data_IF_447671692503
#
_entry.id   IF_447671692503
#
_cell.length_a   1.000
_cell.length_b   1.000
_cell.length_c   1.000
_cell.angle_alpha   90.00
_cell.angle_beta   90.00
_cell.angle_gamma   90.00
#
_symmetry.space_group_name_H-M   'P 1'
#
loop_
_entity.id
_entity.type
_entity.pdbx_description
1 polymer ?
#
# COMPACT_ATOMS: atom_id res chain seq x y z
N UNK A 1 -10.66 7.18 20.15
CA UNK A 1 -10.41 6.56 18.94
C UNK A 1 -9.94 7.63 18.05
N UNK A 2 -9.41 6.91 16.73
CA UNK A 2 -8.82 7.76 15.43
C UNK A 2 -10.15 7.66 14.94
N UNK A 3 -9.80 9.90 14.48
CA UNK A 3 -10.44 10.16 13.31
C UNK A 3 -10.23 9.68 12.43
N UNK A 4 -11.26 9.41 10.98
CA UNK A 4 -10.72 8.95 9.78
C UNK A 4 -10.30 10.53 9.04
N UNK A 5 -9.66 10.25 8.21
CA UNK A 5 -8.50 11.16 7.75
C UNK A 5 -9.92 12.27 6.41
N UNK A 6 -10.65 12.66 6.67
CA UNK A 6 -11.82 13.32 5.36
C UNK A 6 -11.48 13.97 4.43
N UNK A 7 -10.58 14.52 4.64
CA UNK A 7 -9.84 15.35 3.20
C UNK A 7 -8.85 14.53 2.45
N UNK A 8 -8.35 13.30 3.08
CA UNK A 8 -7.65 12.03 2.17
C UNK A 8 -8.62 11.86 1.52
N UNK A 9 -9.68 11.54 2.30
CA UNK A 9 -10.75 10.69 1.48
C UNK A 9 -11.31 11.34 0.65
N UNK A 10 -11.50 12.46 0.29
CA UNK A 10 -11.92 13.31 -0.64
C UNK A 10 -10.94 13.34 -1.74
N UNK A 11 -9.41 13.34 -1.45
CA UNK A 11 -8.77 13.50 -2.58
C UNK A 11 -8.61 12.23 -3.02
N UNK A 12 -9.08 11.45 -2.41
CA UNK A 12 -8.94 10.09 -2.90
C UNK A 12 -9.81 9.78 -4.51
N UNK A 13 -11.22 10.25 -3.55
CA UNK A 13 -12.35 9.69 -4.53
C UNK A 13 -12.43 11.36 -5.98
N UNK A 14 -11.79 12.05 -5.77
CA UNK A 14 -11.55 13.31 -6.31
C UNK A 14 -10.75 12.55 -7.30
N UNK A 15 -9.44 12.47 -6.94
CA UNK A 15 -8.78 12.03 -8.06
C UNK A 15 -9.13 10.56 -8.70
N UNK A 16 -10.04 9.61 -8.20
CA UNK A 16 -10.77 8.34 -9.03
C UNK A 16 -11.35 8.77 -10.30
N UNK A 17 -12.23 10.12 -9.66
CA UNK A 17 -13.10 10.53 -10.66
C UNK A 17 -12.32 11.05 -11.92
N UNK A 18 -11.27 11.97 -11.87
CA UNK A 18 -10.60 12.35 -12.48
C UNK A 18 -9.70 11.33 -14.01
N UNK A 19 -9.29 10.64 -12.81
CA UNK A 19 -8.94 8.92 -14.10
C UNK A 19 -10.07 8.83 -14.88
N UNK A 20 -11.15 8.19 -14.14
CA UNK A 20 -11.96 7.99 -14.93
C UNK A 20 -12.28 8.76 -16.15
N UNK A 21 -12.66 10.01 -15.64
CA UNK A 21 -12.63 11.28 -16.62
C UNK A 21 -11.89 11.20 -18.05
N UNK A 22 -10.43 10.93 -17.43
CA UNK A 22 -9.02 11.04 -18.24
C UNK A 22 -9.10 9.61 -19.51
N UNK A 23 -9.64 8.74 -18.49
CA UNK A 23 -9.62 7.50 -19.48
C UNK A 23 -10.56 7.42 -20.69
N UNK A 24 -11.54 7.69 -20.39
CA UNK A 24 -12.89 7.86 -21.28
C UNK A 24 -12.81 9.05 -22.38
N UNK A 25 -11.72 10.16 -22.55
CA UNK A 25 -11.60 10.50 -23.44
C UNK A 25 -10.36 9.88 -24.34
N UNK A 26 -10.17 8.64 -24.07
CA UNK A 26 -9.19 7.82 -25.07
C UNK A 26 -7.68 8.77 -24.97
N UNK A 27 -7.29 8.45 -24.09
CA UNK A 27 -5.65 8.88 -24.29
C UNK A 27 -4.99 8.04 -25.08
N UNK A 28 -3.76 8.71 -25.06
CA UNK A 28 -2.75 7.63 -25.93
C UNK A 28 -2.25 6.52 -25.01
N UNK A 29 -2.02 5.45 -25.40
CA UNK A 29 -2.26 4.28 -24.87
C UNK A 29 -0.82 4.23 -24.12
N UNK A 30 0.17 5.03 -24.00
CA UNK A 30 0.99 4.69 -23.03
C UNK A 30 0.62 5.20 -21.85
N UNK A 31 -0.05 6.54 -21.63
CA UNK A 31 -0.69 7.72 -20.74
C UNK A 31 -2.05 6.51 -20.45
N UNK A 32 -2.84 5.80 -21.04
CA UNK A 32 -3.52 5.01 -20.77
C UNK A 32 -2.96 4.03 -19.95
N UNK A 33 -2.48 3.77 -19.99
CA UNK A 33 -1.71 1.89 -19.15
C UNK A 33 -1.20 2.58 -17.91
N UNK A 34 -0.79 4.01 -17.91
CA UNK A 34 -0.54 4.61 -16.19
C UNK A 34 -2.05 4.86 -15.72
N UNK A 35 -2.78 5.13 -16.34
CA UNK A 35 -4.09 5.61 -15.52
C UNK A 35 -4.90 4.49 -15.19
N UNK A 36 -4.64 3.29 -15.93
CA UNK A 36 -5.15 2.09 -15.66
C UNK A 36 -4.73 2.00 -14.31
N UNK A 37 -3.64 1.70 -14.39
CA UNK A 37 -2.69 1.21 -12.83
C UNK A 37 -3.09 1.99 -11.91
N UNK A 38 -3.19 3.23 -11.97
CA UNK A 38 -3.67 4.02 -11.12
C UNK A 38 -4.79 3.57 -9.92
N UNK A 39 -6.06 3.61 -11.28
CA UNK A 39 -7.10 3.01 -11.54
C UNK A 39 -7.27 1.83 -10.76
N UNK A 40 -6.72 0.90 -10.87
CA UNK A 40 -6.73 0.04 -9.93
C UNK A 40 -6.03 -0.10 -8.44
N UNK A 41 -5.05 0.55 -8.59
CA UNK A 41 -4.98 0.58 -7.30
C UNK A 41 -5.79 1.24 -6.11
N UNK A 42 -6.18 2.79 -6.44
CA UNK A 42 -7.44 3.05 -5.67
C UNK A 42 -9.05 2.88 -5.79
N UNK A 43 -9.02 1.44 -6.55
CA UNK A 43 -10.34 1.47 -6.57
C UNK A 43 -10.72 0.53 -5.83
N UNK A 44 -10.17 -0.41 -5.17
CA UNK A 44 -10.43 -1.00 -4.03
C UNK A 44 -10.94 0.01 -2.63
N UNK A 45 -9.80 0.87 -2.67
CA UNK A 45 -10.07 2.25 -1.28
C UNK A 45 -11.08 2.73 -1.53
N UNK A 46 -11.27 3.06 -3.00
CA UNK A 46 -12.40 4.26 -3.00
C UNK A 46 -13.71 3.65 -3.05
N UNK A 47 -13.92 2.31 -3.06
CA UNK A 47 -15.22 1.52 -2.99
C UNK A 47 -15.48 1.47 -1.39
N UNK A 48 -14.46 1.31 -0.69
CA UNK A 48 -14.42 1.08 0.55
C UNK A 48 -14.91 2.53 1.45
N UNK A 49 -14.52 3.33 0.93
CA UNK A 49 -15.14 4.89 1.00
C UNK A 49 -16.31 5.12 0.93
N UNK A 50 -16.78 4.86 -0.25
CA UNK A 50 -18.51 4.70 -0.55
C UNK A 50 -19.16 4.04 0.30
N UNK A 51 -18.72 2.80 0.37
CA UNK A 51 -19.45 2.06 1.23
C UNK A 51 -19.41 2.50 2.35
N UNK A 52 -18.51 3.00 3.14
CA UNK A 52 -18.57 3.84 4.47
C UNK A 52 -19.56 5.07 4.52
N UNK A 53 -19.28 5.23 3.41
CA UNK A 53 -20.45 6.94 3.43
C UNK A 53 -21.91 6.63 3.63
N UNK A 54 -21.78 5.37 3.33
CA UNK A 54 -23.80 4.75 2.59
C UNK A 54 -23.82 4.44 3.98
N UNK A 55 -22.80 3.81 4.93
CA UNK A 55 -23.61 3.39 5.94
C UNK A 55 -23.88 4.34 7.36
N UNK A 56 -22.85 5.30 6.95
CA UNK A 56 -22.92 6.68 7.64
C UNK A 56 -24.23 7.57 7.44
N UNK A 57 -24.48 7.24 6.23
CA UNK A 57 -25.50 7.99 6.08
C UNK A 57 -27.18 7.34 6.63
N UNK A 58 -27.35 5.84 6.29
CA UNK A 58 -28.15 5.42 7.10
C UNK A 58 -27.84 5.12 8.27
N UNK A 59 -27.25 5.41 9.15
CA UNK A 59 -27.44 5.23 10.74
C UNK A 59 -28.20 6.77 11.04
N UNK A 60 -27.28 8.12 10.51
CA UNK A 60 -28.15 8.66 10.47
C UNK A 60 -29.55 8.67 10.22
N UNK A 61 -30.00 8.42 9.07
CA UNK A 61 -31.37 8.36 8.84
C UNK A 61 -32.46 7.74 9.93
N UNK A 62 -32.00 6.67 10.59
CA UNK A 62 -32.27 5.85 11.30
C UNK A 62 -32.57 6.64 12.76
N UNK A 63 -31.42 7.49 12.74
CA UNK A 63 -31.55 8.31 14.34
C UNK A 63 -32.40 9.22 13.78
N UNK A 64 -32.75 10.12 13.01
CA UNK A 64 -33.39 10.93 12.54
C UNK A 64 -34.85 10.53 12.92
N UNK A 65 -35.34 9.04 12.11
CA UNK A 65 -36.85 8.68 12.42
C UNK A 65 -36.52 8.43 13.94
N UNK A 66 -35.99 8.38 14.68
CA UNK A 66 -35.97 7.97 16.08
C UNK A 66 -36.08 9.20 16.99
N UNK A 67 -35.89 10.37 16.00
CA UNK A 67 -35.97 12.05 17.08
C UNK A 67 -36.98 12.55 16.59
N UNK A 68 -37.54 11.86 15.46
CA UNK A 68 -38.59 12.44 14.98
C UNK A 68 -39.78 12.47 15.49
N UNK A 69 -40.65 12.84 16.45
CA UNK A 69 -41.83 12.75 17.45
C UNK A 69 -43.18 12.42 16.59
N UNK A 70 -43.30 13.10 15.05
CA UNK A 70 -44.18 12.62 14.33
C UNK A 70 -44.00 10.72 13.56
N UNK A 71 -42.69 10.38 14.15
CA UNK A 71 -42.68 8.81 13.61
C UNK A 71 -43.46 7.57 14.07
N UNK A 72 -44.09 6.95 13.33
CA UNK A 72 -45.04 6.30 13.67
C UNK A 72 -44.49 4.96 14.47
N UNK A 73 -45.21 4.03 15.23
CA UNK A 73 -44.74 3.18 16.16
C UNK A 73 -43.95 2.32 15.64
N UNK A 74 -44.86 1.53 14.21
CA UNK A 74 -44.66 0.68 13.55
C UNK A 74 -42.94 1.07 12.91
N UNK A 75 -42.85 2.40 12.43
CA UNK A 75 -41.65 2.45 11.87
C UNK A 75 -40.46 3.02 13.27
N UNK A 76 -40.76 3.61 13.90
CA UNK A 76 -40.07 3.63 15.58
C UNK A 76 -39.11 2.17 15.86
N UNK A 77 -40.18 1.10 16.31
CA UNK A 77 -40.24 0.44 16.43
C UNK A 77 -38.82 -0.63 15.54
N UNK A 78 -38.78 -0.25 14.18
CA UNK A 78 -38.25 -1.32 13.05
C UNK A 78 -36.68 -0.34 13.27
N UNK A 79 -36.43 0.68 13.58
CA UNK A 79 -35.68 2.08 13.31
C UNK A 79 -34.83 1.35 14.89
N UNK A 80 -35.74 1.16 15.44
CA UNK A 80 -34.39 0.98 16.98
C UNK A 80 -34.35 -0.14 17.17
N UNK A 81 -34.69 -1.74 16.26
CA UNK A 81 -34.39 -2.97 15.99
C UNK A 81 -33.03 -2.78 15.24
N UNK A 82 -32.34 -1.38 13.99
CA UNK A 82 -32.03 -1.79 12.65
C UNK A 82 -30.88 -0.70 13.28
N UNK A 83 -30.96 0.35 14.49
CA UNK A 83 -29.91 1.23 14.89
C UNK A 83 -28.70 0.30 15.14
N UNK A 84 -28.55 -0.44 15.90
CA UNK A 84 -27.84 -1.25 16.74
C UNK A 84 -27.06 -2.20 15.31
N UNK A 85 -27.53 -2.67 14.11
CA UNK A 85 -26.50 -3.09 13.45
C UNK A 85 -26.32 -1.83 12.64
N UNK A 86 -26.99 -0.97 12.18
CA UNK A 86 -26.20 0.03 11.45
C UNK A 86 -24.58 0.55 12.08
N UNK A 87 -24.94 0.67 13.31
CA UNK A 87 -23.94 1.34 14.45
C UNK A 87 -22.66 0.31 14.54
N UNK A 88 -22.95 -1.07 14.22
CA UNK A 88 -21.66 -2.08 13.87
C UNK A 88 -21.26 -1.87 12.90
N UNK A 89 -22.23 -1.72 11.67
CA UNK A 89 -21.38 -1.99 10.35
C UNK A 89 -20.55 -0.18 10.14
N UNK A 90 -20.76 0.39 10.76
CA UNK A 90 -20.19 1.66 10.61
C UNK A 90 -18.92 1.35 11.33
N UNK A 91 -19.20 0.88 12.25
CA UNK A 91 -18.07 0.64 12.95
C UNK A 91 -16.75 -0.21 12.73
N UNK A 92 -17.42 -1.25 12.00
CA UNK A 92 -16.96 -2.20 11.22
C UNK A 92 -15.73 -1.23 9.97
N UNK A 93 -16.56 -0.90 9.53
CA UNK A 93 -16.22 0.18 8.34
C UNK A 93 -14.83 0.75 8.33
N UNK A 94 -15.48 1.89 10.06
CA UNK A 94 -14.20 2.73 10.29
C UNK A 94 -12.87 1.91 10.85
N UNK A 95 -13.12 0.83 10.94
CA UNK A 95 -11.94 0.15 10.85
C UNK A 95 -10.96 -0.03 9.65
N UNK A 96 -11.79 -0.87 8.75
CA UNK A 96 -11.20 -1.28 7.66
C UNK A 96 -10.67 -0.39 7.00
N UNK A 97 -11.89 1.17 7.20
CA UNK A 97 -10.42 2.41 6.19
C UNK A 97 -9.43 3.01 7.02
N UNK A 98 -9.71 2.55 8.50
CA UNK A 98 -8.50 3.14 8.98
C UNK A 98 -7.21 2.60 8.56
N UNK A 99 -7.04 1.46 8.40
CA UNK A 99 -6.12 0.20 7.75
C UNK A 99 -6.12 0.84 6.32
N UNK A 100 -7.09 1.09 5.48
CA UNK A 100 -6.65 1.21 4.24
C UNK A 100 -5.92 2.48 4.08
N UNK A 101 -5.81 3.24 4.55
CA UNK A 101 -5.86 4.60 4.60
C UNK A 101 -4.58 5.34 5.75
N UNK A 102 -3.89 4.20 5.82
CA UNK A 102 -2.45 3.98 6.41
C UNK A 102 -1.75 4.85 5.58
N UNK A 103 -0.92 5.42 6.39
CA UNK A 103 0.64 5.99 5.40
C UNK A 103 1.27 4.70 4.40
N UNK A 104 2.02 4.39 3.20
CA UNK A 104 2.69 3.39 3.30
C UNK A 104 3.35 3.23 4.27
N UNK A 105 3.80 1.79 4.57
CA UNK A 105 5.23 1.89 5.29
C UNK A 105 6.13 2.67 4.66
N UNK A 106 6.83 3.22 5.48
CA UNK A 106 8.00 4.24 5.06
C UNK A 106 9.76 2.94 4.53
N UNK A 107 9.24 1.93 5.46
CA UNK A 107 10.34 0.70 4.93
C UNK A 107 9.61 0.31 3.59
N UNK A 108 8.81 0.57 3.59
CA UNK A 108 8.53 -0.46 1.96
C UNK A 108 8.98 1.01 0.54
N UNK A 109 9.28 1.92 1.23
CA UNK A 109 9.40 2.91 0.13
C UNK A 109 11.61 3.56 -0.08
N UNK A 110 12.09 3.27 1.28
CA UNK A 110 13.25 3.74 1.61
C UNK A 110 13.77 2.50 1.20
N UNK A 111 14.89 2.88 0.58
CA UNK A 111 16.33 2.00 0.14
C UNK A 111 17.05 1.28 1.48
N UNK A 112 17.28 0.14 1.17
CA UNK A 112 17.98 -1.27 1.53
C UNK A 112 19.17 -1.09 1.28
N UNK A 113 19.83 -1.04 2.35
CA UNK A 113 21.75 -1.44 1.95
C UNK A 113 21.94 -2.71 2.14
N UNK A 114 22.74 -3.52 1.15
CA UNK A 114 22.78 -4.75 1.04
C UNK A 114 24.75 -4.92 0.85
N UNK A 115 25.60 -5.53 1.74
CA UNK A 115 26.90 -5.56 2.46
C UNK A 115 26.87 -7.03 2.11
N UNK A 116 27.95 -7.35 1.34
CA UNK A 116 28.16 -8.76 1.08
C UNK A 116 29.97 -8.89 1.72
N UNK A 117 29.99 -9.47 2.54
CA UNK A 117 32.20 -9.75 2.86
C UNK A 117 31.97 -11.51 2.84
N UNK A 118 33.52 -11.43 2.30
CA UNK A 118 33.85 -12.53 2.16
C UNK A 118 34.55 -12.63 3.26
N UNK A 119 34.62 -11.74 4.42
CA UNK A 119 36.05 -11.73 5.58
C UNK A 119 37.34 -12.42 4.98
N UNK A 120 37.61 -13.54 5.70
CA UNK A 120 39.15 -14.21 6.03
C UNK A 120 38.84 -15.29 4.91
N UNK A 121 37.74 -15.73 4.24
CA UNK A 121 37.59 -17.13 3.64
C UNK A 121 38.31 -16.93 2.35
N UNK A 122 39.15 -16.02 1.98
CA UNK A 122 40.36 -16.08 0.76
C UNK A 122 39.76 -15.90 -0.78
N UNK A 123 40.11 -16.80 -1.32
CA UNK A 123 39.64 -16.24 -3.24
C UNK A 123 38.28 -16.71 -3.57
N UNK A 124 37.97 -18.56 -2.87
CA UNK A 124 36.77 -18.82 -2.94
C UNK A 124 35.53 -17.99 -1.84
N UNK A 125 35.92 -17.45 -0.59
CA UNK A 125 34.72 -16.92 -0.26
C UNK A 125 34.19 -15.63 -0.80
N UNK A 126 35.30 -15.18 -1.75
CA UNK A 126 35.29 -14.01 -2.60
C UNK A 126 34.48 -14.24 -3.89
N UNK A 127 34.83 -15.45 -4.53
CA UNK A 127 33.26 -15.76 -5.66
C UNK A 127 31.98 -16.40 -4.98
N UNK A 128 32.79 -16.65 -4.02
CA UNK A 128 30.38 -16.77 -3.72
C UNK A 128 30.28 -15.60 -3.50
N UNK A 129 30.87 -14.51 -2.76
CA UNK A 129 30.10 -13.23 -2.92
C UNK A 129 29.88 -12.74 -3.86
N UNK A 130 30.49 -13.10 -4.90
CA UNK A 130 30.09 -12.57 -6.20
C UNK A 130 28.82 -13.02 -6.79
N UNK A 131 29.00 -14.44 -6.98
CA UNK A 131 27.42 -15.12 -6.92
C UNK A 131 26.56 -15.11 -6.37
N UNK A 132 26.40 -14.36 -4.71
CA UNK A 132 25.45 -14.41 -3.99
C UNK A 132 25.14 -12.81 -4.94
N UNK A 133 25.96 -12.17 -5.31
CA UNK A 133 25.25 -10.85 -5.13
C UNK A 133 24.68 -10.55 -6.25
N UNK A 134 25.14 -11.90 -8.06
CA UNK A 134 23.94 -12.01 -8.48
C UNK A 134 23.22 -12.29 -8.74
N UNK A 135 23.37 -12.95 -7.58
CA UNK A 135 22.03 -13.79 -7.32
C UNK A 135 20.90 -12.61 -6.79
N UNK A 136 21.04 -11.43 -5.80
CA UNK A 136 20.26 -10.72 -5.48
C UNK A 136 20.04 -9.63 -6.68
N UNK A 137 20.90 -9.70 -7.65
CA UNK A 137 20.87 -8.48 -8.71
C UNK A 137 19.01 -9.03 -9.57
N UNK A 138 19.55 -10.38 -9.52
CA UNK A 138 18.73 -10.80 -10.65
C UNK A 138 17.37 -11.14 -9.84
N UNK A 139 17.37 -11.38 -8.56
CA UNK A 139 16.16 -11.12 -7.86
C UNK A 139 15.90 -9.61 -7.56
N UNK A 140 16.16 -8.64 -7.38
CA UNK A 140 16.07 -7.13 -7.41
C UNK A 140 15.30 -6.92 -8.56
N UNK A 141 15.85 -7.54 -9.91
CA UNK A 141 15.16 -7.34 -11.01
C UNK A 141 13.99 -7.37 -11.63
N UNK A 142 13.73 -8.94 -11.08
CA UNK A 142 12.74 -9.68 -11.34
C UNK A 142 11.36 -8.90 -10.28
N UNK A 143 11.89 -8.29 -9.31
CA UNK A 143 11.06 -7.19 -8.45
C UNK A 143 10.58 -6.02 -8.90
N UNK A 144 11.55 -5.09 -9.86
CA UNK A 144 11.33 -3.83 -10.29
C UNK A 144 12.14 -3.35 -9.53
N UNK A 145 12.89 -4.00 -8.65
CA UNK A 145 13.90 -2.84 -7.79
C UNK A 145 15.22 -2.45 -8.70
N UNK A 146 15.54 -1.33 -7.74
CA UNK A 146 17.12 -0.97 -8.73
C UNK A 146 17.75 -1.17 -7.87
N UNK A 147 19.20 -1.62 -8.11
CA UNK A 147 20.43 -1.73 -7.18
C UNK A 147 21.91 -1.13 -8.01
N UNK A 148 22.10 0.02 -7.06
CA UNK A 148 22.84 0.83 -7.18
C UNK A 148 24.35 0.47 -6.15
N UNK A 149 25.61 0.38 -6.80
CA UNK A 149 26.68 -0.43 -6.43
C UNK A 149 27.60 0.67 -5.25
N UNK A 150 27.41 1.18 -4.34
CA UNK A 150 28.11 2.36 -3.76
C UNK A 150 29.63 2.16 -3.43
N UNK A 151 30.31 0.84 -3.47
CA UNK A 151 31.68 0.65 -2.92
C UNK A 151 31.89 -0.81 -3.72
N UNK A 152 32.99 -1.05 -3.66
CA UNK A 152 33.05 -2.68 -4.30
C UNK A 152 34.55 -2.74 -4.53
N UNK A 153 35.12 -3.98 -3.52
CA UNK A 153 36.30 -4.53 -3.38
C UNK A 153 36.58 -5.70 -4.27
N UNK A 154 37.38 -6.02 -5.25
CA UNK A 154 37.07 -7.40 -6.49
C UNK A 154 38.36 -8.11 -5.43
N UNK A 155 37.93 -9.38 -5.09
CA UNK A 155 38.69 -10.27 -5.36
C UNK A 155 39.73 -10.92 -6.16
N UNK A 156 41.11 -11.21 -5.73
CA UNK A 156 42.16 -11.54 -6.46
C UNK A 156 41.86 -12.12 -7.70
N UNK A 157 40.91 -13.77 -7.40
CA UNK A 157 40.82 -14.22 -8.62
C UNK A 157 39.23 -13.99 -9.20
N UNK A 158 38.48 -12.92 -8.69
CA UNK A 158 37.37 -12.58 -9.45
C UNK A 158 36.32 -12.40 -7.68
N UNK A 159 35.43 -12.22 -8.35
CA UNK A 159 33.99 -11.95 -7.01
C UNK A 159 34.28 -10.96 -5.90
N UNK A 160 34.05 -11.02 -5.49
CA UNK A 160 34.33 -9.50 -4.36
C UNK A 160 34.46 -9.75 -2.83
N UNK A 161 35.71 -9.08 -2.35
CA UNK A 161 36.00 -9.06 -1.18
C UNK A 161 34.99 -8.12 -0.31
N UNK A 162 34.66 -7.11 -0.89
CA UNK A 162 33.77 -6.43 -0.49
C UNK A 162 32.89 -5.52 -1.16
N UNK A 163 31.23 -5.90 -1.11
CA UNK A 163 30.31 -5.48 -2.20
C UNK A 163 29.69 -4.75 -0.93
N UNK A 164 29.14 -3.29 -1.45
CA UNK A 164 28.57 -2.37 -0.79
C UNK A 164 27.19 -1.99 -1.82
N UNK A 165 25.58 -2.00 -1.83
CA UNK A 165 24.76 -1.52 -2.43
C UNK A 165 23.63 -1.00 -2.20
N UNK A 166 22.95 -0.32 -2.54
CA UNK A 166 21.43 0.43 -2.17
C UNK A 166 20.81 -0.77 -3.05
N UNK A 167 19.39 -1.47 -2.81
CA UNK A 167 18.19 -1.38 -3.11
C UNK A 167 17.23 -0.85 -3.10
N UNK A 168 16.66 -0.32 -4.19
CA UNK A 168 15.52 0.68 -4.20
C UNK A 168 14.48 0.27 -4.59
N UNK A 169 13.05 0.36 -3.75
CA UNK A 169 12.29 -0.02 -4.77
C UNK A 169 10.71 -0.55 -3.29
N UNK A 170 9.90 -1.29 -3.88
CA UNK A 170 8.37 -1.00 -3.15
C UNK A 170 8.92 -2.06 -2.92
N UNK A 171 8.80 -2.44 -1.26
CA UNK A 171 9.27 -3.76 -0.74
C UNK A 171 10.54 -4.00 -0.29
N UNK A 172 11.46 -3.35 -1.19
CA UNK A 172 12.91 -3.52 -0.88
C UNK A 172 13.41 -3.64 0.52
N UNK A 173 13.11 -2.81 0.93
CA UNK A 173 13.41 -2.80 2.74
C UNK A 173 12.94 -4.49 3.41
N UNK A 174 11.97 -4.48 3.37
CA UNK A 174 11.77 -5.72 3.76
C UNK A 174 12.03 -6.78 3.16
N UNK A 175 12.36 -7.09 2.30
CA UNK A 175 12.71 -8.07 1.42
C UNK A 175 14.09 -8.53 2.17
N UNK A 176 14.67 -7.29 2.15
CA UNK A 176 16.23 -7.39 2.72
C UNK A 176 16.33 -7.78 4.38
N UNK A 177 15.30 -7.68 4.51
CA UNK A 177 15.15 -8.17 6.40
C UNK A 177 15.80 -9.25 6.58
N UNK A 178 14.91 -10.64 6.28
CA UNK A 178 14.66 -11.52 6.22
C UNK A 178 16.26 -12.32 5.76
N UNK A 179 16.41 -11.71 4.59
CA UNK A 179 17.98 -12.36 4.15
C UNK A 179 19.46 -12.14 5.45
N UNK A 180 18.85 -10.94 6.47
CA UNK A 180 20.23 -10.28 6.88
C UNK A 180 20.21 -11.15 8.36
N UNK A 181 19.08 -12.34 8.58
CA UNK A 181 19.44 -13.03 9.92
C UNK A 181 20.47 -14.50 9.51
#
# INVERSE_FOLDING_TARGET
>A
VAKLPVDKMRELERRFGEIEARMAEGPAADVYVKLASEYSELQPVVTKIREYQKAVAEEADLRALLADKATDREMRELAELELPEAQEKVEALEQQMQILLLPKDAADEKSAILEIRAGTGGSEAALFAGDLFRMYERFSSTKGWKVEVLSASEGEAGGYKEIIATVSGRGAXXXXAPLQS
#
